data_IF_352350539283
#
_entry.id   IF_352350539283
#
_cell.length_a   1.000
_cell.length_b   1.000
_cell.length_c   1.000
_cell.angle_alpha   90.00
_cell.angle_beta   90.00
_cell.angle_gamma   90.00
#
_symmetry.space_group_name_H-M   'P 1'
#
loop_
_entity.id
_entity.type
_entity.pdbx_description
1 polymer ?
#
# COMPACT_ATOMS: atom_id res chain seq x y z
N UNK A 1 17.62 -5.79 5.09
CA UNK A 1 16.87 -6.09 6.24
C UNK A 1 15.87 -7.07 5.83
N UNK A 2 15.84 -8.39 6.05
CA UNK A 2 14.37 -9.00 5.43
C UNK A 2 13.50 -8.74 6.55
N UNK A 3 12.11 -8.65 6.05
CA UNK A 3 10.70 -8.67 6.57
C UNK A 3 10.25 -9.34 7.39
N UNK A 4 9.96 -10.85 7.34
CA UNK A 4 9.89 -11.87 7.63
C UNK A 4 11.05 -12.67 8.27
N UNK A 5 10.50 -12.89 9.80
CA UNK A 5 11.94 -13.67 10.86
C UNK A 5 11.25 -14.81 11.78
N UNK A 6 11.76 -15.83 12.21
CA UNK A 6 11.31 -16.65 12.95
C UNK A 6 10.72 -16.14 14.73
N UNK A 7 12.04 -15.24 14.81
CA UNK A 7 12.00 -14.56 16.34
C UNK A 7 11.31 -13.42 16.18
N UNK A 8 10.58 -12.54 15.64
CA UNK A 8 9.84 -10.90 15.79
C UNK A 8 9.22 -11.19 14.96
N UNK A 9 8.05 -10.80 15.74
CA UNK A 9 6.62 -10.08 15.23
C UNK A 9 6.49 -8.98 14.41
N UNK A 10 5.78 -8.85 13.28
CA UNK A 10 5.65 -8.55 12.48
C UNK A 10 4.16 -7.70 11.98
N UNK A 11 3.75 -6.57 12.35
CA UNK A 11 2.58 -5.95 12.67
C UNK A 11 2.06 -5.30 11.41
N UNK A 12 1.13 -6.06 10.53
CA UNK A 12 0.35 -5.20 9.37
C UNK A 12 -0.82 -4.92 9.83
N UNK A 13 -0.87 -3.55 8.95
CA UNK A 13 -2.11 -3.06 8.86
C UNK A 13 -3.34 -3.00 8.01
N UNK A 14 -3.97 -2.61 7.94
CA UNK A 14 -5.17 -1.97 6.62
C UNK A 14 -5.95 -1.06 7.06
N UNK A 15 -6.01 -0.13 6.49
CA UNK A 15 -6.91 1.29 6.83
C UNK A 15 -7.99 1.81 5.70
N UNK A 16 -8.87 2.08 5.73
CA UNK A 16 -9.42 2.59 4.89
C UNK A 16 -9.95 4.52 5.30
N UNK A 17 -9.13 4.70 4.10
CA UNK A 17 -8.75 6.64 4.46
C UNK A 17 -9.79 7.17 4.16
N UNK A 18 -10.82 6.93 3.25
CA UNK A 18 -11.66 7.84 1.90
C UNK A 18 -11.08 8.94 1.16
N UNK A 19 -9.58 9.69 1.74
CA UNK A 19 -9.22 10.75 0.76
C UNK A 19 -7.69 11.17 1.30
N UNK A 20 -6.69 10.52 0.16
CA UNK A 20 -5.40 10.15 0.82
C UNK A 20 -4.59 11.47 -0.26
N UNK A 21 -4.97 11.89 -1.14
CA UNK A 21 -4.26 12.51 -2.38
C UNK A 21 -3.97 14.14 -1.90
N UNK A 22 -4.30 14.65 -0.57
CA UNK A 22 -3.10 15.53 -0.10
C UNK A 22 -1.65 15.17 0.74
N UNK A 23 -0.39 15.49 0.31
CA UNK A 23 0.95 15.41 0.45
C UNK A 23 1.39 15.20 2.37
N UNK A 24 0.08 16.32 3.15
CA UNK A 24 -0.58 16.14 4.49
C UNK A 24 -0.75 15.42 5.06
N UNK A 25 -1.64 14.65 4.58
CA UNK A 25 -2.45 13.11 4.81
C UNK A 25 -1.39 11.85 4.83
N UNK A 26 -0.98 12.05 3.99
CA UNK A 26 0.52 10.63 3.49
C UNK A 26 1.19 10.74 5.22
N UNK A 27 1.41 12.05 5.50
CA UNK A 27 2.40 11.89 6.92
C UNK A 27 1.86 11.70 7.96
N UNK A 28 0.63 12.38 8.02
CA UNK A 28 -0.27 11.33 9.34
C UNK A 28 -0.24 10.35 9.41
N UNK A 29 -0.36 9.56 8.35
CA UNK A 29 -0.82 8.56 7.75
C UNK A 29 0.54 7.91 8.18
N UNK A 30 1.68 8.08 7.58
CA UNK A 30 3.03 7.91 8.38
C UNK A 30 3.36 7.61 9.73
N UNK A 31 2.80 9.10 10.25
CA UNK A 31 3.00 8.48 11.64
C UNK A 31 2.14 7.57 12.93
N UNK A 32 1.02 7.72 12.25
CA UNK A 32 0.29 6.15 12.71
C UNK A 32 1.03 5.17 12.14
N UNK A 33 1.20 4.69 11.54
CA UNK A 33 2.34 3.97 10.98
C UNK A 33 3.26 3.62 12.15
N UNK A 34 3.48 4.47 12.61
CA UNK A 34 5.18 4.74 13.06
C UNK A 34 4.05 4.29 14.71
N UNK A 35 2.96 4.70 15.15
CA UNK A 35 2.89 4.51 16.73
C UNK A 35 2.17 3.40 16.75
N UNK A 36 1.62 2.84 15.42
CA UNK A 36 0.83 1.35 15.69
C UNK A 36 2.03 0.27 15.30
N UNK A 37 3.58 0.77 15.59
CA UNK A 37 5.04 -0.09 14.80
C UNK A 37 4.62 -0.90 13.57
N UNK A 38 3.38 -0.43 12.79
CA UNK A 38 3.44 -1.24 11.54
C UNK A 38 4.43 -1.61 10.16
N UNK A 39 4.77 -2.52 10.11
CA UNK A 39 5.68 -2.82 8.73
C UNK A 39 5.41 -2.51 7.58
N UNK A 40 4.03 -2.63 7.49
CA UNK A 40 3.38 -2.51 6.00
C UNK A 40 1.96 -2.04 6.03
N UNK A 41 1.29 -1.48 5.58
CA UNK A 41 0.17 -0.87 5.85
C UNK A 41 -0.52 -0.65 4.48
N UNK A 42 -1.57 -1.42 4.23
CA UNK A 42 -2.33 -1.50 3.31
C UNK A 42 -3.74 -0.02 3.53
N UNK A 43 -4.07 0.48 2.18
CA UNK A 43 -4.44 1.81 2.38
C UNK A 43 -5.35 1.30 1.11
N UNK A 44 -6.84 1.70 1.28
CA UNK A 44 -8.10 2.13 0.33
C UNK A 44 -8.73 3.52 0.17
N UNK A 45 -9.02 3.90 -0.77
CA UNK A 45 -9.22 5.13 -0.88
C UNK A 45 -8.65 6.28 -1.53
N UNK A 46 -7.44 6.00 -2.22
CA UNK A 46 -6.15 7.12 -1.75
C UNK A 46 -5.93 8.59 -2.79
N UNK A 47 -7.27 8.07 -3.84
CA UNK A 47 -7.80 9.13 -4.64
C UNK A 47 -6.48 9.67 -5.39
N UNK A 48 -5.33 9.07 -5.76
CA UNK A 48 -3.88 9.19 -6.59
C UNK A 48 -4.34 8.89 -8.25
N UNK A 49 -3.60 9.57 -9.22
CA UNK A 49 -4.29 9.88 -10.44
C UNK A 49 -3.26 8.37 -11.22
N UNK A 50 -2.39 8.20 -10.77
CA UNK A 50 -1.41 7.02 -11.43
C UNK A 50 -1.35 6.03 -10.82
N UNK A 51 -0.82 5.10 -11.18
CA UNK A 51 0.38 4.09 -10.78
C UNK A 51 1.54 4.52 -10.55
N UNK A 52 2.39 4.26 -9.41
CA UNK A 52 3.36 4.86 -9.27
C UNK A 52 4.03 4.39 -7.37
N UNK A 53 5.03 5.22 -7.46
CA UNK A 53 5.78 4.91 -6.25
C UNK A 53 6.53 6.82 -5.63
N UNK A 54 6.06 6.57 -4.25
CA UNK A 54 6.58 8.10 -3.72
C UNK A 54 7.31 7.68 -2.38
N UNK A 55 8.60 8.28 -2.20
CA UNK A 55 9.11 7.92 -0.93
C UNK A 55 8.27 9.54 -0.28
N UNK A 56 8.25 8.96 0.91
CA UNK A 56 8.31 10.36 1.89
C UNK A 56 9.35 10.47 2.97
N UNK A 57 9.74 12.05 2.92
CA UNK A 57 10.39 12.84 3.75
C UNK A 57 10.82 12.13 4.76
N UNK A 58 9.69 11.58 5.43
CA UNK A 58 10.33 10.75 6.47
C UNK A 58 10.52 9.29 6.28
N UNK A 59 10.77 8.66 5.47
CA UNK A 59 11.39 7.50 4.88
C UNK A 59 10.92 6.52 4.46
N UNK A 60 9.20 6.34 4.77
CA UNK A 60 8.47 5.37 4.36
C UNK A 60 8.71 5.77 2.69
N UNK A 61 7.91 4.71 2.25
CA UNK A 61 7.76 4.20 0.83
C UNK A 61 6.09 3.71 0.82
N UNK A 62 5.44 4.88 0.03
CA UNK A 62 4.19 4.57 -0.40
C UNK A 62 4.15 3.67 -2.26
N UNK A 63 3.32 2.80 -1.66
CA UNK A 63 3.48 2.05 -3.67
C UNK A 63 1.78 2.29 -3.88
N UNK A 64 1.31 2.73 -4.70
CA UNK A 64 -0.44 2.98 -5.40
C UNK A 64 -0.45 2.40 -6.38
N UNK A 65 -1.57 2.30 -6.87
CA UNK A 65 -2.25 1.75 -8.03
C UNK A 65 -3.06 2.58 -8.19
N UNK A 66 -3.36 2.73 -9.88
CA UNK A 66 -4.48 3.73 -10.31
C UNK A 66 -4.53 3.54 -12.04
N UNK A 67 -5.21 4.16 -12.60
CA UNK A 67 -5.64 4.62 -14.51
C UNK A 67 -5.11 5.46 -14.40
N UNK A 68 -4.78 5.76 -15.78
CA UNK A 68 -4.35 7.22 -16.36
C UNK A 68 -5.92 7.96 -16.71
N UNK A 69 -6.94 7.02 -16.88
CA UNK A 69 -8.34 8.09 -17.17
C UNK A 69 -8.47 9.13 -16.08
N UNK A 70 -8.40 10.16 -16.54
CA UNK A 70 -8.83 11.51 -15.89
C UNK A 70 -9.89 11.90 -15.22
N UNK A 71 -11.22 10.82 -16.25
CA UNK A 71 -12.45 11.36 -15.25
C UNK A 71 -12.70 10.13 -14.58
N UNK A 72 -12.44 8.61 -14.40
CA UNK A 72 -12.52 7.49 -13.48
C UNK A 72 -12.93 8.12 -12.01
N UNK A 73 -13.68 7.14 -11.76
CA UNK A 73 -14.60 7.81 -9.97
C UNK A 73 -13.03 7.57 -9.33
N UNK A 74 -12.65 8.80 -8.37
CA UNK A 74 -11.34 8.17 -8.38
C UNK A 74 -11.26 7.90 -6.24
N UNK A 75 -12.42 7.16 -6.12
CA UNK A 75 -12.95 6.46 -4.89
C UNK A 75 -12.60 5.12 -4.43
N UNK A 76 -11.35 4.65 -5.75
CA UNK A 76 -11.40 3.00 -6.07
C UNK A 76 -10.05 2.54 -5.99
N UNK A 77 -9.04 3.54 -5.34
CA UNK A 77 -7.33 3.09 -5.48
C UNK A 77 -6.91 2.94 -4.59
N UNK A 78 -5.79 1.58 -4.09
CA UNK A 78 -5.23 1.32 -3.05
C UNK A 78 -3.97 1.71 -3.11
N UNK A 79 -3.29 1.00 -2.22
CA UNK A 79 -1.51 1.45 -1.69
C UNK A 79 -1.27 0.90 -0.88
N UNK A 80 -0.08 0.78 -0.47
CA UNK A 80 0.64 -0.25 0.30
C UNK A 80 1.90 1.05 0.85
N UNK A 81 1.66 1.28 2.07
CA UNK A 81 2.46 2.16 2.59
C UNK A 81 3.83 1.11 3.65
N UNK A 82 4.78 1.16 3.22
CA UNK A 82 6.02 0.87 3.60
C UNK A 82 6.95 1.59 4.69
N UNK A 83 7.06 0.76 5.80
CA UNK A 83 8.07 1.41 6.71
C UNK A 83 9.84 0.95 6.05
N UNK A 84 10.55 1.79 6.32
CA UNK A 84 12.24 1.70 5.78
C UNK A 84 12.83 0.00 5.98
N UNK A 85 12.16 -0.31 6.92
CA UNK A 85 12.72 -2.23 7.08
C UNK A 85 11.85 -2.83 5.61
N UNK A 86 10.82 -2.51 5.96
CA UNK A 86 9.43 -3.23 4.70
C UNK A 86 10.17 -2.95 3.24
N UNK A 87 10.82 -1.54 3.39
CA UNK A 87 11.04 -1.10 2.29
C UNK A 87 12.22 -2.10 1.29
N UNK A 88 13.35 -1.75 2.79
CA UNK A 88 14.33 -2.76 2.00
C UNK A 88 14.16 -4.12 1.86
N UNK A 89 13.46 -4.96 2.42
CA UNK A 89 13.09 -5.78 1.94
C UNK A 89 11.84 -6.61 0.99
N UNK A 90 11.48 -5.20 -0.35
CA UNK A 90 10.74 -5.22 -0.91
C UNK A 90 11.52 -5.80 -2.49
N UNK A 91 11.02 -7.00 -3.11
CA UNK A 91 11.44 -7.51 -4.21
C UNK A 91 11.01 -6.89 -5.56
N UNK A 92 9.89 -6.95 -5.71
CA UNK A 92 9.00 -5.80 -6.50
C UNK A 92 7.44 -5.96 -6.33
N UNK A 93 7.04 -4.87 -6.88
CA UNK A 93 5.29 -5.11 -6.89
C UNK A 93 4.56 -4.57 -8.07
N UNK A 94 3.45 -4.84 -8.16
CA UNK A 94 2.85 -4.54 -9.31
C UNK A 94 1.04 -4.15 -8.93
N UNK A 95 0.53 -3.17 -9.61
CA UNK A 95 -0.93 -3.04 -9.59
C UNK A 95 -1.63 -4.04 -10.76
N UNK A 96 -2.62 -4.68 -10.53
CA UNK A 96 -3.65 -4.54 -11.07
C UNK A 96 -4.90 -4.36 -11.37
N UNK A 97 -4.78 -3.36 -12.35
CA UNK A 97 -5.80 -2.62 -12.31
C UNK A 97 -5.62 -1.20 -10.91
N UNK A 98 -7.37 -1.00 -11.30
CA UNK A 98 -7.10 0.51 -9.85
C UNK A 98 -7.18 -0.59 -8.17
N UNK A 99 -8.10 -1.04 -8.21
CA UNK A 99 -7.95 -1.97 -6.91
C UNK A 99 -7.69 -2.59 -6.46
N UNK A 100 -6.36 -3.13 -7.14
CA UNK A 100 -5.61 -4.22 -6.55
C UNK A 100 -3.89 -3.90 -6.73
N UNK A 101 -3.48 -4.18 -5.46
CA UNK A 101 -1.94 -4.32 -5.45
C UNK A 101 -1.50 -5.00 -5.30
N UNK A 102 -0.36 -5.72 -5.47
CA UNK A 102 0.58 -7.06 -4.82
C UNK A 102 2.02 -6.37 -4.76
N UNK A 103 2.27 -6.97 -3.57
CA UNK A 103 3.97 -6.42 -3.39
C UNK A 103 4.86 -7.82 -2.86
N UNK A 104 5.62 -8.16 -3.20
CA UNK A 104 6.56 -9.14 -3.19
C UNK A 104 7.75 -8.94 -1.91
N UNK A 105 8.25 -9.65 -1.10
CA UNK A 105 9.07 -9.01 0.15
C UNK A 105 10.18 -10.61 0.33
N UNK A 106 11.34 -10.30 0.60
CA UNK A 106 12.33 -10.83 0.48
C UNK A 106 12.02 -11.14 2.26
N UNK A 107 12.37 -12.19 2.91
CA UNK A 107 12.36 -12.91 4.16
C UNK A 107 13.74 -13.24 4.46
N UNK A 108 13.43 -13.59 5.76
CA UNK A 108 14.70 -13.95 6.22
C UNK A 108 15.31 -15.55 5.98
N UNK A 109 14.37 -16.22 6.03
CA UNK A 109 14.58 -17.62 5.40
C UNK A 109 14.41 -18.13 3.83
N UNK A 110 15.92 -18.24 3.66
CA UNK A 110 16.63 -18.11 2.05
C UNK A 110 15.44 -18.96 1.56
N UNK A 111 14.98 -19.12 0.30
CA UNK A 111 13.97 -19.45 -0.70
C UNK A 111 12.67 -19.35 -0.13
N UNK A 112 12.15 -18.66 0.71
CA UNK A 112 11.23 -17.89 0.98
C UNK A 112 10.74 -16.39 0.60
N UNK A 113 9.86 -16.40 -0.24
CA UNK A 113 9.31 -14.81 -0.21
C UNK A 113 7.82 -14.74 0.88
N UNK A 114 7.57 -13.67 1.15
CA UNK A 114 5.98 -13.21 1.42
C UNK A 114 5.64 -11.85 0.26
N UNK A 115 4.38 -12.38 0.16
CA UNK A 115 3.76 -11.83 -1.18
C UNK A 115 2.44 -11.28 -0.17
N UNK A 116 2.38 -9.79 -0.24
CA UNK A 116 1.15 -8.85 0.32
C UNK A 116 0.19 -8.42 -1.03
N UNK A 117 -1.17 -8.80 -0.51
CA UNK A 117 -2.01 -8.24 -1.64
C UNK A 117 -3.47 -7.20 -0.69
N UNK A 118 -2.93 -6.10 -1.10
CA UNK A 118 -4.22 -4.91 -0.80
C UNK A 118 -4.80 -5.07 -1.95
N UNK A 119 -6.32 -5.40 -1.77
CA UNK A 119 -7.56 -5.15 -2.77
C UNK A 119 -8.69 -4.38 -1.96
N UNK A 120 -9.44 -3.51 -2.69
CA UNK A 120 -10.62 -2.99 -2.57
C UNK A 120 -11.95 -3.38 -3.32
N UNK A 121 -12.73 -4.19 -2.69
CA UNK A 121 -13.55 -5.11 -3.81
C UNK A 121 -14.57 -3.81 -4.34
N UNK A 122 -15.70 -3.86 -4.89
CA UNK A 122 -16.92 -3.44 -5.26
C UNK A 122 -17.95 -3.44 -4.20
N UNK A 123 -18.54 -2.20 -3.99
CA UNK A 123 -19.85 -3.06 -3.28
C UNK A 123 -20.95 -3.37 -3.89
N UNK A 124 -22.26 -3.67 -3.63
CA UNK A 124 -23.21 -4.48 -4.16
C UNK A 124 -23.86 -3.34 -5.07
N UNK A 125 -24.05 -2.32 -4.65
CA UNK A 125 -24.89 -1.43 -5.71
C UNK A 125 -24.11 -0.79 -7.01
N UNK A 126 -22.85 -1.46 -7.53
CA UNK A 126 -22.27 -1.11 -8.15
C UNK A 126 -22.42 -1.43 -9.68
N UNK A 127 -23.11 -0.81 -10.28
CA UNK A 127 -23.12 -0.71 -12.07
C UNK A 127 -21.97 -0.76 -12.18
N UNK A 128 -21.18 -1.11 -13.39
CA UNK A 128 -20.19 -1.51 -14.12
C UNK A 128 -20.69 -0.08 -14.85
N UNK A 129 -21.90 -0.26 -15.29
CA UNK A 129 -22.08 1.33 -16.78
C UNK A 129 -22.63 2.19 -16.47
N UNK A 130 -21.73 2.88 -16.01
CA UNK A 130 -21.79 5.02 -15.72
C UNK A 130 -20.83 5.48 -15.93
#
# INVERSE_FOLDING_TARGET
>A
MPLLTTRATIYLGTWNVRTMCDTGIAFQIAAEMRRYNLEVLGISETHWTQVGQQRLTSGELLLYSGHEEENAPHTRRVALMLSKQARNALIGWESHGERIIKALFKTKKEGISMNIIQCYVPTNDYNEDA
#
